data_IF_438538877267
#
_entry.id   IF_438538877267
#
_cell.length_a   1.000
_cell.length_b   1.000
_cell.length_c   1.000
_cell.angle_alpha   90.00
_cell.angle_beta   90.00
_cell.angle_gamma   90.00
#
_symmetry.space_group_name_H-M   'P 1'
#
loop_
_entity.id
_entity.type
_entity.pdbx_description
1 polymer ?
#
# COMPACT_ATOMS: atom_id res chain seq x y z
N UNK A 1 10.56 -16.84 -6.97
CA UNK A 1 10.41 -15.51 -6.31
C UNK A 1 9.24 -14.64 -7.52
N UNK A 2 8.43 -15.09 -7.04
CA UNK A 2 7.23 -14.60 -8.19
C UNK A 2 5.68 -15.00 -7.53
N UNK A 3 5.56 -14.54 -5.92
CA UNK A 3 4.26 -14.06 -5.42
C UNK A 3 3.87 -12.89 -4.90
N UNK A 4 3.18 -11.70 -5.02
CA UNK A 4 3.11 -10.41 -4.97
C UNK A 4 3.09 -10.09 -6.50
N UNK A 5 2.32 -10.38 -7.59
CA UNK A 5 2.58 -9.10 -8.33
C UNK A 5 0.69 -9.09 -8.78
N UNK A 6 0.41 -7.87 -7.68
CA UNK A 6 -0.83 -7.17 -7.90
C UNK A 6 -0.75 -6.15 -7.27
N UNK A 7 -0.26 -4.85 -7.51
CA UNK A 7 0.17 -3.60 -6.90
C UNK A 7 -0.13 -2.77 -8.29
N UNK A 8 -1.17 -2.64 -9.12
CA UNK A 8 -1.46 -1.75 -10.08
C UNK A 8 -2.49 -0.81 -9.20
N UNK A 9 -2.19 0.15 -8.50
CA UNK A 9 -2.79 0.38 -7.69
C UNK A 9 -3.84 1.28 -8.74
N UNK A 10 -4.71 1.47 -9.26
CA UNK A 10 -5.33 2.50 -10.04
C UNK A 10 -5.28 3.63 -9.78
N UNK A 11 -3.99 4.15 -10.14
CA UNK A 11 -4.01 5.93 -9.47
C UNK A 11 -4.83 6.94 -10.56
N UNK A 12 -5.77 7.05 -9.97
CA UNK A 12 -7.12 8.08 -10.48
C UNK A 12 -6.30 9.67 -10.29
N UNK A 13 -5.88 10.37 -10.96
CA UNK A 13 -5.54 11.19 -10.96
C UNK A 13 -6.30 12.63 -9.94
N UNK A 14 -7.03 11.93 -8.67
CA UNK A 14 -8.08 12.79 -7.78
C UNK A 14 -7.49 12.50 -6.40
N UNK A 15 -6.93 14.00 -6.14
CA UNK A 15 -5.95 13.71 -4.76
C UNK A 15 -7.09 13.29 -3.75
N UNK A 16 -7.23 11.68 -3.81
CA UNK A 16 -8.07 10.99 -2.22
C UNK A 16 -6.81 11.01 -1.29
N UNK A 17 -7.58 11.69 -0.51
CA UNK A 17 -6.97 11.59 1.23
C UNK A 17 -6.61 10.81 1.60
N UNK A 18 -7.89 10.22 1.95
CA UNK A 18 -7.77 8.58 2.87
C UNK A 18 -8.05 6.99 1.65
N UNK A 19 -7.61 6.38 2.29
CA UNK A 19 -8.40 5.05 1.95
C UNK A 19 -7.84 3.95 2.23
N UNK A 20 -8.62 3.34 2.70
CA UNK A 20 -8.93 1.69 3.53
C UNK A 20 -8.90 0.63 2.58
N UNK A 21 -8.00 -0.20 2.49
CA UNK A 21 -7.55 -1.67 2.04
C UNK A 21 -7.46 -2.44 2.13
N UNK A 22 -8.29 -4.03 1.75
CA UNK A 22 -7.81 -5.15 2.14
C UNK A 22 -7.57 -6.03 1.42
N UNK A 23 -6.51 -6.33 1.63
CA UNK A 23 -5.67 -8.07 0.11
C UNK A 23 -5.89 -9.01 1.05
N UNK A 24 -7.22 -10.24 0.45
CA UNK A 24 -6.68 -11.61 0.73
C UNK A 24 -6.41 -12.39 -0.08
N UNK A 25 -5.82 -13.47 0.21
CA UNK A 25 -4.89 -14.40 -0.27
C UNK A 25 -5.02 -15.39 -0.20
N UNK A 26 -5.53 -17.16 -1.18
CA UNK A 26 -5.45 -17.95 -0.46
C UNK A 26 -4.82 -18.67 -1.70
N UNK A 27 -3.86 -19.80 -1.03
CA UNK A 27 -2.87 -20.58 -1.83
C UNK A 27 -3.30 -22.08 -1.79
N UNK A 28 -2.66 -22.91 -2.68
CA UNK A 28 -2.83 -24.10 -2.49
C UNK A 28 -1.89 -24.46 -1.78
N UNK A 29 -2.48 -25.87 -1.25
CA UNK A 29 -1.45 -26.09 0.16
C UNK A 29 -0.30 -27.08 -0.36
N UNK A 30 0.80 -27.13 0.56
CA UNK A 30 2.37 -27.77 0.26
C UNK A 30 3.42 -26.63 0.18
N UNK A 31 3.18 -25.42 0.37
CA UNK A 31 4.34 -24.20 0.33
C UNK A 31 4.67 -23.56 1.62
N UNK A 32 5.76 -23.05 1.21
CA UNK A 32 5.69 -22.55 3.20
C UNK A 32 5.67 -21.43 2.97
N UNK A 33 4.14 -21.12 2.73
CA UNK A 33 3.50 -20.30 3.04
C UNK A 33 1.94 -20.16 3.79
N UNK A 34 1.43 -19.12 4.27
CA UNK A 34 -0.07 -19.88 5.02
C UNK A 34 -0.88 -19.83 4.07
N UNK A 35 -1.99 -20.86 3.86
CA UNK A 35 -3.20 -21.53 3.16
C UNK A 35 -3.88 -19.99 2.57
N UNK A 36 -3.91 -18.95 3.78
CA UNK A 36 -4.62 -18.23 3.37
C UNK A 36 -4.14 -16.81 4.55
N UNK A 37 -3.92 -15.64 4.21
CA UNK A 37 -3.61 -14.54 4.57
C UNK A 37 -4.78 -13.28 4.12
N UNK A 38 -4.53 -12.46 5.55
CA UNK A 38 -5.33 -11.38 5.18
C UNK A 38 -4.70 -10.21 5.77
N UNK A 39 -4.84 -8.92 4.91
CA UNK A 39 -3.84 -7.59 4.80
C UNK A 39 -4.65 -6.44 4.96
N UNK A 40 -4.86 -5.92 6.10
CA UNK A 40 -5.72 -4.29 5.63
C UNK A 40 -4.66 -3.33 5.89
N UNK A 41 -4.53 -2.38 5.10
CA UNK A 41 -3.90 -0.84 4.79
C UNK A 41 -5.49 -0.01 5.00
N UNK A 42 -4.30 1.18 5.72
CA UNK A 42 -5.14 2.91 5.83
C UNK A 42 -4.00 3.30 5.45
N UNK A 43 -3.82 4.04 4.34
CA UNK A 43 -3.30 5.37 3.49
C UNK A 43 -2.28 4.24 3.12
N UNK A 44 -1.71 3.30 2.48
CA UNK A 44 -0.87 2.24 2.70
C UNK A 44 0.15 1.78 3.93
N UNK A 45 -0.56 2.16 4.99
CA UNK A 45 0.21 1.46 6.21
C UNK A 45 -0.13 0.45 7.08
N UNK A 46 -0.18 -0.62 7.09
CA UNK A 46 -0.59 -1.84 7.46
C UNK A 46 -0.41 -1.34 8.97
N UNK A 47 -1.94 -1.93 9.33
CA UNK A 47 -3.03 -1.82 10.15
C UNK A 47 -3.21 -3.15 11.04
N UNK A 48 -3.68 -4.09 10.37
CA UNK A 48 -4.35 -5.24 10.69
C UNK A 48 -3.23 -6.38 9.74
N UNK A 49 -3.51 -7.53 10.32
CA UNK A 49 -3.26 -9.05 9.48
C UNK A 49 -3.35 -10.44 10.34
N UNK A 50 -3.47 -11.38 9.38
CA UNK A 50 -4.45 -12.52 9.38
C UNK A 50 -2.87 -13.19 8.79
N UNK A 51 -3.08 -14.32 9.40
CA UNK A 51 -2.83 -16.02 8.43
C UNK A 51 -3.18 -17.14 9.28
N UNK A 52 -3.66 -18.41 7.96
CA UNK A 52 -3.84 -19.52 8.42
C UNK A 52 -3.17 -20.06 9.37
N UNK A 53 -1.69 -20.04 10.00
CA UNK A 53 -1.45 -20.78 10.92
C UNK A 53 -1.29 -20.03 12.40
N UNK A 54 -1.44 -18.95 12.70
CA UNK A 54 -1.37 -18.32 13.61
C UNK A 54 -3.20 -17.77 14.18
N UNK A 55 -4.15 -17.78 13.41
CA UNK A 55 -5.58 -17.62 13.22
C UNK A 55 -6.00 -16.76 14.00
N UNK A 56 -5.59 -15.83 14.50
CA UNK A 56 -5.88 -14.20 15.26
C UNK A 56 -5.49 -13.21 13.91
N UNK A 57 -6.50 -11.98 14.09
CA UNK A 57 -5.77 -10.94 14.07
C UNK A 57 -5.26 -10.19 14.41
N UNK A 58 -4.30 -9.81 13.74
CA UNK A 58 -3.39 -9.14 14.99
C UNK A 58 -3.20 -7.56 14.38
N UNK A 59 -3.11 -6.80 15.50
CA UNK A 59 -2.61 -5.39 15.39
C UNK A 59 -1.45 -4.94 14.92
N UNK A 60 -1.05 -4.32 13.57
CA UNK A 60 0.19 -3.79 13.59
C UNK A 60 0.94 -2.94 13.63
N UNK A 61 0.04 -1.60 14.47
CA UNK A 61 0.53 -0.70 15.14
C UNK A 61 -0.52 -0.21 16.06
N UNK A 62 0.08 0.56 16.76
CA UNK A 62 -0.09 1.02 18.07
C UNK A 62 -1.75 1.72 18.45
N UNK A 63 -2.39 2.64 17.19
CA UNK A 63 -3.42 3.31 17.03
C UNK A 63 -4.36 2.60 17.28
N UNK A 64 -4.44 1.00 16.44
CA UNK A 64 -5.49 0.51 16.37
C UNK A 64 -5.68 -0.50 17.74
N UNK A 65 -4.54 -1.00 17.88
CA UNK A 65 -4.82 -1.40 19.23
C UNK A 65 -5.12 -1.04 20.55
N UNK A 66 -4.68 0.26 20.90
CA UNK A 66 -5.48 0.98 21.86
C UNK A 66 -6.41 1.63 21.66
N UNK A 67 -7.03 1.65 20.69
CA UNK A 67 -8.35 2.30 20.01
C UNK A 67 -9.50 1.77 20.06
N UNK A 68 -9.09 0.31 19.96
CA UNK A 68 -10.11 -1.37 19.75
C UNK A 68 -10.04 -2.12 21.06
N UNK A 69 -11.31 -2.42 21.14
CA UNK A 69 -11.62 -3.40 22.76
C UNK A 69 -11.23 -5.38 22.43
N UNK A 70 -10.99 -5.51 23.03
CA UNK A 70 -11.46 -7.51 22.73
C UNK A 70 -12.52 -7.93 21.98
N UNK A 71 -13.32 -7.06 22.50
CA UNK A 71 -14.67 -7.81 21.28
C UNK A 71 -14.71 -7.13 19.65
N UNK A 72 -14.34 -6.32 19.30
CA UNK A 72 -13.88 -5.95 18.04
C UNK A 72 -13.10 -7.15 17.12
N UNK A 73 -11.68 -7.12 18.20
CA UNK A 73 -10.54 -8.26 17.87
C UNK A 73 -10.95 -9.78 17.61
N UNK A 74 -12.32 -10.15 18.71
CA UNK A 74 -12.73 -11.82 18.67
C UNK A 74 -13.73 -11.29 17.19
N UNK A 75 -14.39 -10.26 16.63
CA UNK A 75 -15.54 -10.18 15.72
C UNK A 75 -14.72 -10.80 14.47
N UNK A 76 -13.50 -9.55 14.01
CA UNK A 76 -12.71 -9.84 12.71
C UNK A 76 -11.35 -11.07 12.69
N UNK A 77 -11.63 -11.92 13.89
CA UNK A 77 -10.99 -13.02 13.81
C UNK A 77 -11.74 -13.92 13.67
N UNK A 78 -13.25 -14.15 13.77
CA UNK A 78 -14.16 -14.76 13.59
C UNK A 78 -14.57 -14.69 11.73
N UNK A 79 -14.60 -13.43 11.51
CA UNK A 79 -14.76 -12.83 10.09
C UNK A 79 -13.55 -13.67 9.22
N UNK A 80 -12.12 -13.37 9.41
CA UNK A 80 -11.32 -13.98 8.73
C UNK A 80 -10.97 -15.47 8.87
N UNK A 81 -11.08 -16.03 9.91
CA UNK A 81 -11.81 -17.70 10.13
C UNK A 81 -12.47 -18.36 8.94
N UNK A 82 -13.75 -17.34 8.85
CA UNK A 82 -14.75 -17.14 8.08
C UNK A 82 -14.22 -17.38 6.56
N UNK A 83 -13.83 -15.74 6.42
CA UNK A 83 -12.87 -16.54 4.88
C UNK A 83 -11.95 -17.31 4.90
N UNK A 84 -11.08 -17.79 5.69
CA UNK A 84 -9.91 -18.43 5.50
C UNK A 84 -10.71 -20.14 4.84
N UNK A 85 -11.91 -20.57 5.55
CA UNK A 85 -12.51 -21.45 4.85
C UNK A 85 -12.94 -21.35 3.67
N UNK A 86 -13.79 -20.14 2.89
CA UNK A 86 -14.11 -19.70 1.77
C UNK A 86 -13.10 -20.25 0.52
N UNK A 87 -11.84 -19.39 1.00
CA UNK A 87 -10.52 -18.71 0.05
C UNK A 87 -9.87 -20.83 0.01
N UNK A 88 -9.85 -21.65 0.81
CA UNK A 88 -9.86 -22.82 0.79
C UNK A 88 -10.68 -23.50 -0.26
N UNK A 89 -11.77 -23.11 -0.53
CA UNK A 89 -12.76 -23.94 -1.38
C UNK A 89 -12.48 -23.35 -2.45
N UNK A 90 -12.42 -21.94 -2.70
CA UNK A 90 -12.62 -20.68 -3.91
C UNK A 90 -11.41 -21.51 -4.59
N UNK A 91 -9.93 -21.80 -4.09
CA UNK A 91 -8.72 -22.09 -4.56
C UNK A 91 -8.76 -23.70 -5.46
N UNK A 92 -9.70 -24.68 -5.13
CA UNK A 92 -10.41 -25.43 -5.34
C UNK A 92 -11.21 -25.48 -6.61
N UNK A 93 -12.01 -24.69 -6.46
CA UNK A 93 -12.83 -24.31 -7.53
C UNK A 93 -12.54 -23.86 -8.62
N UNK A 94 -11.85 -22.65 -8.69
CA UNK A 94 -10.82 -22.11 -10.10
C UNK A 94 -10.16 -23.04 -10.45
N UNK A 95 -9.06 -24.00 -9.70
CA UNK A 95 -8.25 -24.68 -10.38
C UNK A 95 -9.44 -25.82 -11.20
N UNK A 96 -10.41 -26.19 -10.74
CA UNK A 96 -11.55 -27.55 -11.44
C UNK A 96 -12.14 -26.41 -12.52
N UNK A 97 -12.17 -24.99 -12.39
CA UNK A 97 -12.49 -24.31 -13.39
C UNK A 97 -11.70 -24.12 -14.62
N UNK A 98 -10.46 -24.19 -14.44
CA UNK A 98 -8.93 -23.97 -15.11
C UNK A 98 -8.47 -25.39 -15.57
N UNK A 99 -9.69 -26.36 -15.27
CA UNK A 99 -8.99 -27.83 -15.61
C UNK A 99 -7.42 -28.13 -15.06
N UNK A 100 -6.78 -27.26 -14.03
CA UNK A 100 -5.61 -27.70 -13.34
C UNK A 100 -6.12 -28.77 -12.30
N UNK A 101 -4.98 -29.96 -12.05
CA UNK A 101 -5.03 -31.03 -11.59
C UNK A 101 -3.60 -31.18 -10.08
N UNK A 102 -3.02 -30.02 -10.37
CA UNK A 102 -1.55 -29.82 -9.94
C UNK A 102 -1.16 -28.76 -9.68
N UNK A 103 -0.20 -28.63 -8.78
CA UNK A 103 0.98 -27.06 -9.14
C UNK A 103 0.45 -26.08 -8.08
N UNK A 104 1.15 -25.24 -7.95
CA UNK A 104 0.79 -23.81 -6.84
C UNK A 104 0.05 -22.85 -7.58
N UNK A 105 -1.46 -22.55 -6.84
CA UNK A 105 -2.49 -21.77 -7.68
C UNK A 105 -2.97 -20.23 -6.44
N UNK A 106 -3.40 -19.42 -6.63
CA UNK A 106 -3.53 -18.20 -6.04
C UNK A 106 -4.49 -18.13 -6.59
N UNK A 107 -6.10 -17.40 -5.28
CA UNK A 107 -7.12 -16.78 -5.65
C UNK A 107 -7.02 -15.99 -4.53
N UNK A 108 -7.36 -14.34 -5.04
CA UNK A 108 -7.31 -13.36 -4.75
C UNK A 108 -7.85 -12.21 -4.37
N UNK A 109 -8.36 -11.40 -3.48
CA UNK A 109 -9.69 -10.61 -3.71
C UNK A 109 -9.09 -9.47 -2.73
N UNK A 110 -9.42 -7.99 -3.59
CA UNK A 110 -8.50 -6.96 -3.06
C UNK A 110 -10.05 -5.93 -3.38
N UNK A 111 -10.31 -5.45 -2.04
CA UNK A 111 -11.44 -4.33 -1.74
C UNK A 111 -10.99 -2.91 -0.95
N UNK A 112 -11.75 -1.95 -1.22
CA UNK A 112 -11.48 -1.24 -0.31
C UNK A 112 -12.21 0.20 -1.26
N UNK A 113 -12.12 1.21 0.22
CA UNK A 113 -12.83 2.62 -0.50
C UNK A 113 -11.51 3.79 -0.06
N UNK A 114 -12.47 4.70 -0.80
CA UNK A 114 -11.47 6.10 -1.09
C UNK A 114 -12.48 7.30 -0.14
N UNK A 115 -11.92 8.05 0.40
CA UNK A 115 -12.54 9.46 0.82
C UNK A 115 -11.40 10.73 0.43
N UNK A 116 -11.88 11.58 -0.10
CA UNK A 116 -11.40 12.98 0.00
C UNK A 116 -12.73 13.61 0.93
N UNK A 117 -11.39 13.87 2.18
CA UNK A 117 -11.97 15.18 3.60
C UNK A 117 -12.23 16.17 3.07
N UNK A 118 -11.73 16.95 1.96
CA UNK A 118 -11.94 18.17 1.58
C UNK A 118 -13.29 18.14 0.52
N UNK A 119 -13.47 17.20 -0.25
CA UNK A 119 -14.79 17.27 -1.04
C UNK A 119 -15.81 16.78 -0.42
N UNK A 120 -15.40 15.51 0.41
CA UNK A 120 -15.93 14.68 0.67
C UNK A 120 -17.02 13.64 -0.07
N UNK A 121 -16.22 13.66 -1.37
CA UNK A 121 -16.03 12.25 -2.69
C UNK A 121 -15.71 10.94 -1.91
N UNK A 122 -16.67 10.06 -2.54
CA UNK A 122 -15.79 9.00 -2.43
C UNK A 122 -16.11 7.77 -3.38
N UNK A 123 -14.89 6.94 -3.40
CA UNK A 123 -15.02 5.72 -4.42
C UNK A 123 -14.82 4.39 -3.84
N UNK A 124 -14.43 3.41 -4.35
CA UNK A 124 -14.10 2.34 -3.98
C UNK A 124 -14.22 1.19 -5.13
N UNK A 125 -14.10 0.06 -4.82
CA UNK A 125 -13.15 -1.38 -5.74
C UNK A 125 -13.64 -2.60 -4.92
N UNK A 126 -13.28 -3.52 -6.13
CA UNK A 126 -13.89 -5.19 -5.57
C UNK A 126 -13.16 -5.80 -6.96
N UNK A 127 -12.49 -6.85 -6.55
CA UNK A 127 -11.40 -7.10 -7.61
C UNK A 127 -11.31 -8.66 -7.10
N UNK A 128 -11.20 -10.16 -7.82
CA UNK A 128 -10.62 -11.23 -7.41
C UNK A 128 -10.01 -11.38 -8.86
N UNK A 129 -8.78 -12.03 -8.18
CA UNK A 129 -7.78 -12.37 -9.28
C UNK A 129 -7.68 -13.87 -9.07
N UNK A 130 -7.10 -14.63 -10.35
CA UNK A 130 -6.71 -15.93 -10.30
C UNK A 130 -5.20 -16.33 -10.70
N UNK A 131 -4.25 -17.16 -10.08
CA UNK A 131 -3.01 -16.69 -10.49
C UNK A 131 -2.10 -15.62 -11.18
N UNK A 132 -2.65 -14.48 -10.74
CA UNK A 132 -1.81 -13.41 -11.01
C UNK A 132 -2.48 -12.71 -11.96
N UNK A 133 -4.15 -13.15 -12.55
CA UNK A 133 -4.49 -12.87 -13.51
C UNK A 133 -5.99 -11.92 -13.03
N UNK A 134 -6.72 -11.02 -13.94
CA UNK A 134 -7.97 -10.61 -13.71
C UNK A 134 -9.02 -11.85 -13.95
N UNK A 135 -9.89 -11.91 -12.69
CA UNK A 135 -10.62 -12.96 -12.49
C UNK A 135 -11.94 -12.65 -12.57
N UNK A 136 -12.59 -11.61 -11.91
CA UNK A 136 -13.95 -10.84 -11.82
C UNK A 136 -13.84 -9.47 -10.86
N UNK A 137 -14.47 -8.34 -11.29
CA UNK A 137 -14.54 -7.00 -10.54
C UNK A 137 -16.02 -6.59 -10.70
N UNK A 138 -16.50 -5.47 -9.59
CA UNK A 138 -17.62 -5.17 -9.45
C UNK A 138 -17.32 -3.71 -10.28
N UNK A 139 -18.32 -3.41 -11.22
CA UNK A 139 -18.12 -2.06 -11.91
C UNK A 139 -19.76 -1.57 -11.04
N UNK A 140 -18.48 -0.50 -10.20
CA UNK A 140 -19.98 0.55 -8.97
C UNK A 140 -21.12 1.03 -9.95
N UNK A 141 -20.24 1.30 -10.87
CA UNK A 141 -21.66 2.43 -11.81
C UNK A 141 -22.69 1.62 -12.26
N UNK A 142 -22.60 0.66 -12.68
CA UNK A 142 -23.55 -0.81 -13.37
C UNK A 142 -24.20 -1.02 -12.41
N UNK A 143 -24.12 -1.46 -10.69
CA UNK A 143 -23.67 -2.52 -9.50
C UNK A 143 -23.69 -4.08 -10.38
N UNK A 144 -22.97 -3.77 -11.07
CA UNK A 144 -22.59 -5.23 -11.53
C UNK A 144 -21.47 -5.78 -11.94
N UNK A 145 -21.16 -7.14 -11.81
CA UNK A 145 -19.79 -7.93 -12.13
C UNK A 145 -19.22 -7.79 -13.66
N UNK A 146 -18.38 -7.78 -14.07
CA UNK A 146 -17.54 -7.86 -14.96
C UNK A 146 -16.94 -8.59 -14.91
N UNK A 147 -17.17 -9.56 -15.82
CA UNK A 147 -16.28 -11.31 -15.84
C UNK A 147 -15.29 -11.29 -17.06
N UNK A 148 -14.01 -10.97 -17.32
CA UNK A 148 -13.02 -10.82 -18.60
C UNK A 148 -12.89 -12.30 -18.78
N UNK A 149 -13.02 -13.04 -18.46
CA UNK A 149 -12.92 -14.90 -18.60
C UNK A 149 -14.20 -15.48 -18.63
N UNK A 150 -13.90 -16.30 -19.37
CA UNK A 150 -15.23 -17.31 -19.31
C UNK A 150 -15.38 -18.11 -18.09
N UNK A 151 -14.09 -18.40 -17.28
CA UNK A 151 -14.22 -19.57 -16.31
C UNK A 151 -14.86 -18.54 -15.00
N UNK A 152 -15.34 -17.20 -14.92
CA UNK A 152 -15.80 -16.37 -14.33
C UNK A 152 -16.92 -16.13 -14.71
N UNK A 153 -17.64 -16.35 -15.55
CA UNK A 153 -19.12 -16.03 -15.96
C UNK A 153 -20.67 -16.78 -14.95
N UNK A 154 -19.92 -17.75 -14.55
CA UNK A 154 -21.08 -18.65 -13.34
C UNK A 154 -20.92 -17.80 -12.27
N UNK A 155 -19.73 -17.55 -11.93
CA UNK A 155 -19.62 -16.29 -10.70
C UNK A 155 -20.39 -14.90 -10.66
N UNK A 156 -20.25 -14.37 -12.00
CA UNK A 156 -20.53 -12.79 -11.87
C UNK A 156 -22.52 -13.55 -12.08
N UNK A 157 -23.09 -14.31 -12.56
CA UNK A 157 -24.21 -14.67 -12.21
C UNK A 157 -25.08 -14.87 -11.32
N UNK A 158 -24.12 -15.22 -10.65
CA UNK A 158 -24.29 -15.44 -8.34
C UNK A 158 -24.37 -14.87 -8.23
N UNK A 159 -23.04 -13.52 -8.66
CA UNK A 159 -23.23 -12.05 -7.37
C UNK A 159 -23.61 -10.90 -8.10
N UNK A 160 -24.02 -10.78 -9.44
CA UNK A 160 -24.94 -10.15 -9.94
C UNK A 160 -26.27 -10.04 -9.37
N UNK A 161 -27.15 -8.87 -8.57
CA UNK A 161 -27.92 -8.59 -7.75
C UNK A 161 -27.91 -8.56 -6.67
N UNK A 162 -28.42 -9.33 -5.45
CA UNK A 162 -28.55 -8.77 -4.11
C UNK A 162 -26.75 -8.86 -3.13
N UNK A 163 -25.60 -9.44 -3.89
CA UNK A 163 -24.53 -9.56 -3.50
C UNK A 163 -23.50 -8.09 -4.03
N UNK A 164 -23.77 -7.75 -5.58
CA UNK A 164 -23.31 -6.53 -5.86
C UNK A 164 -23.92 -5.32 -5.42
N UNK A 165 -24.97 -5.39 -5.49
CA UNK A 165 -25.95 -4.32 -4.29
C UNK A 165 -25.83 -3.98 -2.73
N UNK A 166 -24.84 -5.86 -2.26
CA UNK A 166 -24.74 -4.90 -0.64
C UNK A 166 -23.14 -5.05 -0.90
N UNK A 167 -22.44 -5.27 -1.60
CA UNK A 167 -21.03 -4.66 -1.53
C UNK A 167 -20.51 -3.08 -2.21
N UNK A 168 -21.85 -3.12 -2.54
CA UNK A 168 -22.11 -1.51 -3.02
C UNK A 168 -22.11 -0.61 -2.00
N UNK A 169 -22.85 -1.05 -1.05
CA UNK A 169 -23.75 -0.78 0.18
C UNK A 169 -22.48 -0.50 1.00
N UNK A 170 -21.51 -1.35 1.27
CA UNK A 170 -20.50 -1.75 1.97
C UNK A 170 -19.40 -0.93 1.39
N UNK A 171 -18.83 -0.95 0.20
CA UNK A 171 -18.15 0.12 0.23
C UNK A 171 -18.19 1.34 0.07
N UNK A 172 -19.28 1.66 -0.03
CA UNK A 172 -20.07 3.20 -0.49
C UNK A 172 -20.49 3.84 0.83
N UNK A 173 -20.46 3.13 2.10
CA UNK A 173 -20.99 3.26 3.49
C UNK A 173 -20.28 2.69 4.70
N UNK A 174 -20.13 1.27 4.98
CA UNK A 174 -19.50 0.91 5.69
C UNK A 174 -17.85 1.12 6.19
N UNK A 175 -17.34 0.75 4.48
CA UNK A 175 -15.88 1.09 4.20
C UNK A 175 -15.31 2.80 5.33
N UNK A 176 -16.14 3.07 4.52
CA UNK A 176 -16.18 4.75 4.55
C UNK A 176 -16.42 5.27 6.42
N UNK A 177 -17.25 4.98 6.97
CA UNK A 177 -17.44 4.95 8.43
C UNK A 177 -16.27 4.13 8.92
N UNK A 178 -15.70 3.08 8.84
CA UNK A 178 -14.93 2.36 9.23
C UNK A 178 -13.04 3.18 8.95
N UNK A 179 -13.07 3.79 7.71
CA UNK A 179 -11.77 4.66 7.56
C UNK A 179 -12.03 5.85 8.15
N UNK A 180 -12.82 6.25 8.46
CA UNK A 180 -13.06 7.94 9.27
C UNK A 180 -13.07 7.69 10.51
N UNK A 181 -13.28 6.35 11.20
CA UNK A 181 -12.82 6.29 12.78
C UNK A 181 -11.46 5.96 12.55
N UNK A 182 -10.67 5.37 11.62
CA UNK A 182 -9.24 4.40 11.87
C UNK A 182 -8.19 5.61 11.74
N UNK A 183 -8.58 6.81 10.61
CA UNK A 183 -7.86 7.92 10.08
C UNK A 183 -8.24 8.79 11.82
N UNK A 184 -9.09 9.23 12.80
CA UNK A 184 -9.26 9.55 13.87
C UNK A 184 -8.22 8.81 14.88
N UNK A 185 -8.38 8.02 14.48
CA UNK A 185 -7.32 6.76 15.96
C UNK A 185 -6.05 6.74 15.55
N UNK A 186 -5.25 6.91 13.87
CA UNK A 186 -4.38 6.90 13.48
C UNK A 186 -3.28 8.24 13.24
N UNK A 187 -4.35 9.64 13.58
CA UNK A 187 -3.94 10.83 13.33
C UNK A 187 -2.83 11.24 13.12
N UNK A 188 -1.94 11.64 14.19
CA UNK A 188 -0.84 11.57 14.38
C UNK A 188 0.35 10.56 13.81
N UNK A 189 -0.07 9.50 13.75
CA UNK A 189 1.03 8.51 12.44
C UNK A 189 0.84 8.92 11.32
N UNK A 190 -0.64 9.18 10.61
CA UNK A 190 -1.21 9.14 9.31
C UNK A 190 -0.71 10.76 8.77
N UNK A 191 -0.83 11.42 9.78
CA UNK A 191 -0.37 12.67 9.50
C UNK A 191 1.01 13.71 9.38
N UNK A 192 1.76 12.64 9.94
CA UNK A 192 3.18 12.51 10.44
C UNK A 192 3.61 12.48 8.88
N UNK A 193 4.86 13.53 8.61
CA UNK A 193 5.31 14.16 7.26
C UNK A 193 7.03 13.98 8.38
N UNK A 194 7.54 13.38 7.07
CA UNK A 194 9.43 13.18 7.16
C UNK A 194 9.73 13.34 5.90
N UNK A 195 10.55 14.38 5.85
CA UNK A 195 11.11 14.54 4.70
C UNK A 195 12.32 13.65 4.09
N UNK A 196 12.55 14.02 2.89
CA UNK A 196 12.90 13.16 1.97
C UNK A 196 14.65 13.28 2.50
N UNK A 197 15.73 12.37 2.67
CA UNK A 197 16.95 12.81 3.03
C UNK A 197 17.91 12.45 1.28
N UNK A 198 18.01 13.22 0.49
CA UNK A 198 18.28 13.10 -0.60
C UNK A 198 20.09 13.24 -1.30
N UNK A 199 20.33 12.30 -1.66
CA UNK A 199 22.21 12.03 -1.89
C UNK A 199 22.00 11.70 -3.75
N UNK A 200 22.91 12.18 -4.21
CA UNK A 200 24.01 11.59 -5.74
C UNK A 200 24.59 10.80 -5.35
N UNK A 201 24.19 9.80 -6.04
CA UNK A 201 25.12 8.22 -5.89
C UNK A 201 25.94 8.10 -7.48
N UNK A 202 26.93 7.33 -7.57
CA UNK A 202 27.99 7.21 -8.47
C UNK A 202 29.07 6.34 -8.23
N UNK A 203 28.96 4.88 -8.94
CA UNK A 203 29.92 3.97 -8.85
C UNK A 203 31.18 4.30 -9.16
N UNK A 204 31.26 4.74 -10.09
CA UNK A 204 32.48 5.51 -11.08
C UNK A 204 32.11 6.23 -12.09
N UNK A 205 33.31 7.51 -12.66
CA UNK A 205 32.74 8.56 -13.11
C UNK A 205 32.09 8.29 -14.61
N UNK A 206 32.31 7.03 -15.02
CA UNK A 206 31.60 6.64 -16.26
C UNK A 206 30.17 6.03 -16.02
N UNK A 207 29.62 5.75 -15.33
CA UNK A 207 28.38 4.98 -14.12
C UNK A 207 27.41 6.00 -14.63
N UNK A 208 26.11 5.70 -14.67
CA UNK A 208 24.98 6.23 -14.25
C UNK A 208 25.40 7.25 -12.98
N UNK A 209 24.42 8.55 -13.05
CA UNK A 209 24.32 9.45 -11.69
C UNK A 209 23.36 8.65 -10.40
N UNK A 210 22.68 8.01 -9.74
CA UNK A 210 22.07 7.69 -9.14
C UNK A 210 21.25 8.52 -8.35
N UNK A 211 20.30 9.73 -8.75
CA UNK A 211 19.75 10.19 -7.30
C UNK A 211 18.58 9.35 -6.26
N UNK A 212 19.04 9.25 -4.93
CA UNK A 212 18.31 8.40 -4.07
C UNK A 212 17.32 9.05 -3.09
N UNK A 213 16.44 9.28 -2.72
CA UNK A 213 15.85 9.79 -1.83
C UNK A 213 15.51 8.43 -0.66
N UNK A 214 15.53 9.01 0.54
CA UNK A 214 15.12 7.65 1.75
C UNK A 214 14.99 8.30 3.05
N UNK A 215 13.85 7.59 3.94
CA UNK A 215 13.93 8.29 5.00
C UNK A 215 12.55 9.16 5.34
N UNK A 216 11.96 8.74 3.89
CA UNK A 216 10.82 10.06 3.89
C UNK A 216 9.47 9.26 4.13
N UNK A 217 8.33 9.73 4.82
CA UNK A 217 7.02 9.31 5.43
C UNK A 217 6.14 10.24 4.61
N UNK A 218 5.02 10.34 3.91
CA UNK A 218 4.50 9.45 3.52
C UNK A 218 5.24 8.60 2.22
N UNK A 219 5.07 7.46 1.89
CA UNK A 219 5.82 6.88 0.51
C UNK A 219 5.31 7.75 -0.89
N UNK A 220 4.60 8.36 -0.93
CA UNK A 220 4.68 8.97 -2.26
C UNK A 220 4.86 9.87 -2.37
N UNK A 221 6.17 9.18 -3.41
CA UNK A 221 7.05 10.94 -3.32
C UNK A 221 7.41 11.22 -5.12
N UNK A 222 7.57 11.99 -5.91
CA UNK A 222 7.80 12.50 -7.07
C UNK A 222 9.09 12.33 -7.39
N UNK A 223 9.83 12.24 -8.28
CA UNK A 223 11.16 12.19 -8.57
C UNK A 223 11.60 12.52 -10.55
N UNK A 224 12.48 13.33 -10.50
CA UNK A 224 12.84 13.65 -12.32
C UNK A 224 13.39 14.33 -11.94
N UNK A 225 14.70 14.03 -12.72
CA UNK A 225 15.56 14.57 -13.51
C UNK A 225 15.46 16.32 -14.46
N UNK A 226 15.77 17.26 -14.43
CA UNK A 226 16.09 17.94 -15.44
C UNK A 226 17.32 18.45 -15.80
N UNK A 227 17.31 18.78 -17.46
CA UNK A 227 18.37 19.36 -17.94
C UNK A 227 18.05 20.91 -18.28
N UNK A 228 18.90 22.00 -17.79
CA UNK A 228 19.36 23.23 -17.45
C UNK A 228 17.76 23.85 -17.58
N UNK A 229 17.33 23.23 -16.49
CA UNK A 229 16.11 23.71 -16.12
C UNK A 229 14.59 23.20 -16.77
N UNK A 230 14.67 22.13 -17.29
CA UNK A 230 13.54 21.92 -18.56
C UNK A 230 13.52 19.86 -18.01
N UNK A 231 12.26 19.78 -17.54
CA UNK A 231 12.01 18.34 -17.02
C UNK A 231 12.59 17.15 -18.29
N UNK A 232 13.23 16.11 -18.16
CA UNK A 232 14.15 15.29 -18.71
C UNK A 232 13.57 14.08 -18.16
N UNK A 233 13.36 13.62 -19.47
CA UNK A 233 12.37 12.09 -19.45
C UNK A 233 13.06 10.88 -20.16
N UNK A 234 13.64 11.34 -21.03
CA UNK A 234 15.10 10.80 -21.77
C UNK A 234 16.12 10.63 -20.87
N UNK A 235 16.73 8.93 -20.77
CA UNK A 235 18.33 8.58 -20.67
C UNK A 235 17.96 8.60 -18.73
N UNK A 236 16.50 8.36 -18.33
CA UNK A 236 15.99 8.27 -16.52
C UNK A 236 15.19 7.41 -16.60
N UNK A 237 15.96 6.44 -15.47
CA UNK A 237 15.17 5.07 -14.89
C UNK A 237 14.65 5.75 -13.73
N UNK A 238 13.49 5.92 -13.33
CA UNK A 238 12.71 6.06 -11.97
C UNK A 238 12.81 4.75 -11.16
N UNK A 239 13.25 4.67 -10.42
CA UNK A 239 12.45 3.00 -9.91
C UNK A 239 11.41 3.08 -9.41
N UNK A 240 10.84 1.64 -8.79
CA UNK A 240 9.63 1.92 -7.38
C UNK A 240 9.81 2.20 -6.32
N UNK A 241 9.16 3.28 -5.52
CA UNK A 241 9.12 3.11 -4.12
C UNK A 241 8.68 1.74 -2.89
N UNK A 242 9.91 1.66 -2.73
CA UNK A 242 10.54 0.89 -1.93
C UNK A 242 10.31 1.00 -0.24
N UNK A 243 10.28 0.18 0.87
CA UNK A 243 9.81 0.05 2.56
C UNK A 243 11.00 -0.08 3.15
N UNK A 244 11.65 0.99 4.03
CA UNK A 244 12.34 0.31 5.02
C UNK A 244 11.74 -0.16 6.46
N UNK A 245 12.61 -0.67 6.94
CA UNK A 245 12.29 -1.52 8.28
C UNK A 245 11.86 -0.98 8.95
N UNK A 246 11.77 0.54 9.16
CA UNK A 246 11.62 1.58 10.25
C UNK A 246 10.03 2.74 9.82
N UNK A 247 9.48 1.59 9.03
CA UNK A 247 8.26 2.77 8.45
C UNK A 247 8.60 3.67 7.64
N UNK A 248 9.81 4.30 7.19
CA UNK A 248 9.88 5.03 5.92
C UNK A 248 10.20 4.70 4.55
N UNK A 249 10.58 5.24 3.59
CA UNK A 249 10.27 4.71 2.63
C UNK A 249 11.71 5.19 1.72
N UNK A 250 12.31 4.90 0.53
CA UNK A 250 13.10 5.35 -0.56
C UNK A 250 12.91 5.07 -2.02
N UNK A 251 13.44 5.56 -2.80
CA UNK A 251 13.15 5.87 -3.88
C UNK A 251 14.33 6.25 -4.98
N UNK A 252 14.59 5.86 -5.72
CA UNK A 252 16.16 6.45 -6.74
C UNK A 252 15.39 6.73 -8.59
N UNK A 253 15.92 7.18 -8.94
CA UNK A 253 15.89 7.88 -10.16
C UNK A 253 17.16 8.07 -10.65
N UNK A 254 17.72 7.12 -11.65
CA UNK A 254 18.83 7.09 -12.25
C UNK A 254 19.36 7.97 -13.88
N UNK A 255 20.31 8.41 -13.52
CA UNK A 255 20.40 9.33 -14.63
C UNK A 255 21.93 8.48 -16.01
N UNK A 256 21.35 8.15 -17.04
CA UNK A 256 21.74 7.39 -18.23
C UNK A 256 22.69 8.40 -18.89
N UNK A 257 23.47 9.94 -18.84
CA UNK A 257 23.88 10.36 -19.62
C UNK A 257 26.03 9.96 -19.69
N UNK A 258 26.26 10.53 -20.57
CA UNK A 258 28.08 10.64 -21.06
C UNK A 258 28.76 11.21 -20.04
N UNK A 259 29.62 11.26 -19.59
CA UNK A 259 30.28 11.81 -18.58
C UNK A 259 30.59 13.64 -19.27
N UNK A 260 30.69 13.85 -20.23
CA UNK A 260 30.72 14.88 -21.27
C UNK A 260 29.63 15.06 -21.32
N UNK A 261 28.70 14.67 -21.61
CA UNK A 261 27.07 15.83 -21.66
C UNK A 261 26.61 16.02 -20.08
N UNK A 262 27.29 15.28 -19.38
CA UNK A 262 27.06 15.58 -17.81
C UNK A 262 28.04 16.85 -17.69
N UNK A 263 29.86 17.18 -18.24
CA UNK A 263 30.19 18.50 -18.31
C UNK A 263 29.41 19.57 -18.80
N UNK A 264 28.90 19.65 -19.63
CA UNK A 264 28.29 20.45 -20.81
C UNK A 264 27.10 20.99 -20.27
N UNK A 265 26.09 20.64 -19.78
CA UNK A 265 24.94 20.94 -19.17
C UNK A 265 24.39 20.55 -17.85
N UNK A 266 23.68 21.50 -17.24
CA UNK A 266 23.59 21.60 -16.17
C UNK A 266 22.24 20.08 -15.87
N UNK A 267 22.61 19.48 -14.94
CA UNK A 267 21.52 18.68 -13.92
C UNK A 267 21.08 18.80 -12.98
N UNK A 268 19.66 18.81 -12.45
CA UNK A 268 18.99 18.56 -11.51
C UNK A 268 18.12 17.70 -11.27
N UNK A 269 18.42 16.79 -10.18
CA UNK A 269 17.16 16.36 -9.36
C UNK A 269 16.28 16.23 -8.50
N UNK A 270 15.02 16.43 -9.45
CA UNK A 270 14.09 17.36 -8.26
C UNK A 270 13.16 16.29 -7.42
N UNK A 271 12.88 16.59 -6.12
CA UNK A 271 12.25 15.59 -5.15
C UNK A 271 11.32 16.38 -4.67
N UNK A 272 9.78 16.05 -5.09
CA UNK A 272 8.57 16.53 -4.15
C UNK A 272 7.57 15.51 -3.62
N UNK A 273 7.52 15.83 -2.43
CA UNK A 273 7.36 15.15 -1.01
C UNK A 273 6.17 16.32 -0.74
N UNK A 274 5.20 15.60 -0.44
CA UNK A 274 3.69 16.09 1.08
C UNK A 274 4.21 16.81 1.76
N UNK A 275 5.90 16.87 2.54
CA UNK A 275 6.57 17.27 3.76
C UNK A 275 6.80 18.97 3.37
N UNK A 276 7.26 19.01 2.23
CA UNK A 276 7.72 20.55 2.41
C UNK A 276 7.92 20.98 0.89
N UNK A 277 8.24 22.16 0.61
CA UNK A 277 8.78 22.52 -0.59
C UNK A 277 9.58 21.34 -1.85
N UNK A 278 9.69 21.55 -2.89
CA UNK A 278 10.67 20.44 -3.73
C UNK A 278 12.20 20.61 -3.52
N UNK A 279 12.74 19.56 -3.21
CA UNK A 279 13.97 19.10 -3.13
C UNK A 279 15.07 19.34 -4.34
N UNK A 280 15.88 20.53 -4.21
CA UNK A 280 16.75 20.39 -5.80
C UNK A 280 18.11 20.13 -5.43
N UNK A 281 18.53 18.90 -6.00
CA UNK A 281 19.85 18.53 -6.08
C UNK A 281 20.60 18.33 -7.25
N UNK A 282 21.21 19.89 -7.62
CA UNK A 282 22.07 20.03 -8.40
C UNK A 282 23.51 19.22 -8.58
N UNK A 283 23.68 18.13 -9.75
CA UNK A 283 24.24 17.67 -9.99
C UNK A 283 25.52 18.21 -10.21
N UNK A 284 26.61 17.91 -9.11
CA UNK A 284 27.93 18.63 -9.18
C UNK A 284 28.91 17.41 -8.82
N UNK A 285 30.38 17.24 -9.23
CA UNK A 285 31.19 16.13 -8.86
C UNK A 285 31.07 16.69 -7.13
N UNK A 286 31.04 17.71 -6.67
CA UNK A 286 31.41 17.65 -5.24
C UNK A 286 30.07 16.70 -4.01
N UNK A 287 29.19 16.71 -4.89
CA UNK A 287 27.72 16.75 -4.05
C UNK A 287 27.92 14.62 -4.86
N UNK A 288 28.37 14.43 -5.36
CA UNK A 288 28.20 12.98 -5.81
C UNK A 288 29.16 12.10 -4.75
N UNK A 289 28.51 10.90 -4.02
CA UNK A 289 29.30 10.02 -3.35
C UNK A 289 29.56 9.23 -4.02
N UNK A 290 31.02 8.46 -4.12
CA UNK A 290 31.21 7.45 -4.91
C UNK A 290 31.96 6.32 -3.52
N UNK A 291 31.79 4.87 -3.77
CA UNK A 291 32.33 3.66 -2.90
C UNK A 291 33.96 3.72 -3.51
N UNK A 292 34.42 4.32 -4.74
CA UNK A 292 35.95 4.03 -4.64
C UNK A 292 36.69 3.59 -3.37
N UNK A 293 36.99 2.79 -3.09
CA UNK A 293 37.70 2.07 -1.76
C UNK A 293 39.27 3.13 -1.84
N UNK A 294 39.39 4.29 -1.06
CA UNK A 294 40.29 5.40 -1.23
C UNK A 294 40.84 5.98 0.27
N UNK A 295 41.54 5.11 1.00
CA UNK A 295 42.03 5.58 2.31
C UNK A 295 42.32 7.27 2.16
N UNK A 296 42.07 7.61 3.46
CA UNK A 296 41.91 8.92 3.64
C UNK A 296 40.99 10.00 4.86
N UNK A 297 41.06 9.55 5.88
CA UNK A 297 40.99 10.51 6.56
C UNK A 297 39.31 11.70 6.93
N UNK A 298 38.57 11.21 7.04
CA UNK A 298 37.36 12.02 7.19
C UNK A 298 37.21 12.16 8.64
N UNK A 299 37.27 13.19 9.57
CA UNK A 299 37.25 13.62 11.36
C UNK A 299 35.99 13.18 11.64
N UNK A 300 36.12 12.02 12.36
CA UNK A 300 34.87 11.91 13.59
C UNK A 300 34.59 13.03 14.32
N UNK A 301 33.69 13.90 14.10
CA UNK A 301 32.71 14.67 14.93
C UNK A 301 31.70 13.94 14.98
N UNK A 302 31.55 13.24 16.65
CA UNK A 302 30.65 13.08 17.41
C UNK A 302 30.03 13.99 17.74
N UNK A 303 28.63 14.13 17.30
CA UNK A 303 27.38 14.74 17.40
C UNK A 303 26.45 14.09 18.45
N UNK A 304 26.46 14.40 19.82
CA UNK A 304 26.20 13.41 21.25
C UNK A 304 24.31 14.17 21.14
N UNK A 305 23.65 13.43 21.48
CA UNK A 305 22.14 13.87 21.30
C UNK A 305 21.80 14.55 22.33
N UNK A 306 21.35 15.48 22.21
CA UNK A 306 20.84 16.33 23.26
C UNK A 306 19.71 15.32 24.39
N UNK A 307 19.12 15.60 25.64
CA UNK A 307 18.46 15.24 26.20
C UNK A 307 17.27 14.99 26.15
N UNK A 308 16.11 14.15 26.17
CA UNK A 308 14.64 13.91 25.90
C UNK A 308 13.81 15.21 27.32
N UNK A 309 13.53 16.15 27.02
CA UNK A 309 12.89 16.50 28.62
C UNK A 309 11.39 16.14 28.27
N UNK A 310 10.86 15.06 29.67
CA UNK A 310 9.81 14.53 29.82
C UNK A 310 8.57 16.07 29.93
N UNK A 311 7.69 16.27 29.59
CA UNK A 311 6.59 16.59 30.29
C UNK A 311 5.43 16.14 29.95
N UNK A 312 4.92 15.92 30.72
CA UNK A 312 3.58 15.07 31.17
C UNK A 312 2.25 16.24 31.21
N UNK A 313 1.40 16.19 30.38
CA UNK A 313 0.41 16.94 30.61
C UNK A 313 -0.42 16.59 30.32
N UNK A 314 -1.61 16.18 30.80
CA UNK A 314 -2.87 15.36 30.96
C UNK A 314 -3.53 16.50 30.45
N UNK A 315 -4.59 15.70 29.50
CA UNK A 315 -6.05 16.52 29.26
C UNK A 315 -7.37 15.65 28.98
N UNK A 316 -7.63 15.28 30.22
CA UNK A 316 -8.82 15.39 29.67
C UNK A 316 -9.70 15.85 28.96
N UNK A 317 -10.83 15.31 28.01
CA UNK A 317 -11.74 15.91 27.22
C UNK A 317 -13.06 14.51 26.99
N UNK A 318 -14.05 14.91 28.02
CA UNK A 318 -15.51 14.46 27.46
C UNK A 318 -15.70 14.67 26.04
N UNK A 319 -16.23 13.85 25.67
CA UNK A 319 -17.89 14.43 24.91
C UNK A 319 -18.47 13.00 24.20
N UNK A 320 -19.50 12.29 24.89
CA UNK A 320 -20.61 12.07 24.10
C UNK A 320 -20.84 11.55 22.69
N UNK A 321 -20.43 10.26 22.76
CA UNK A 321 -21.69 9.60 21.72
C UNK A 321 -22.56 8.96 21.62
N UNK A 322 -23.20 9.33 20.43
CA UNK A 322 -23.87 9.10 20.21
C UNK A 322 -24.33 7.92 19.42
N UNK A 323 -24.85 6.86 20.04
CA UNK A 323 -24.91 5.64 19.95
C UNK A 323 -25.36 5.11 18.86
N UNK A 324 -25.46 5.04 17.41
CA UNK A 324 -25.74 4.55 16.37
C UNK A 324 -25.46 2.89 16.22
N UNK A 325 -25.85 1.81 16.79
CA UNK A 325 -25.04 0.73 16.94
C UNK A 325 -25.06 0.07 15.04
N UNK A 326 -23.80 0.61 14.25
CA UNK A 326 -23.35 -0.55 13.03
C UNK A 326 -22.36 -1.65 13.81
N UNK A 327 -23.15 -2.51 13.80
CA UNK A 327 -22.44 -4.11 13.70
C UNK A 327 -21.32 -3.95 12.51
N UNK A 328 -20.07 -4.38 13.39
CA UNK A 328 -18.73 -4.94 12.30
C UNK A 328 -19.55 -5.52 11.35
N UNK A 329 -19.01 -5.25 10.36
CA UNK A 329 -20.43 -6.20 8.66
C UNK A 329 -19.36 -5.80 8.18
N UNK A 330 -17.73 -7.19 8.10
CA UNK A 330 -17.55 -7.31 6.81
C UNK A 330 -17.76 -7.96 5.22
N UNK A 331 -17.81 -7.42 4.63
CA UNK A 331 -17.69 -8.21 2.79
C UNK A 331 -17.52 -9.37 3.41
N UNK A 332 -19.10 -10.68 2.93
CA UNK A 332 -18.75 -11.67 2.57
C UNK A 332 -17.90 -12.22 1.71
N UNK A 333 -17.72 -12.83 1.06
CA UNK A 333 -16.39 -13.28 0.13
C UNK A 333 -17.74 -14.23 -1.19
N UNK A 334 -18.40 -13.01 -1.86
CA UNK A 334 -19.61 -13.95 -2.36
C UNK A 334 -18.86 -15.26 -2.65
N UNK A 335 -19.64 -16.40 -2.26
CA UNK A 335 -18.80 -17.94 -2.57
C UNK A 335 -18.68 -17.91 -4.30
N UNK A 336 -17.47 -19.00 -4.61
CA UNK A 336 -17.57 -19.84 -5.80
C UNK A 336 -18.09 -20.81 -5.17
N UNK A 337 -18.96 -21.01 -4.48
CA UNK A 337 -19.37 -22.53 -3.53
C UNK A 337 -20.98 -22.37 -3.52
N UNK A 338 -21.53 -23.08 -4.63
CA UNK A 338 -22.50 -23.92 -4.50
C UNK A 338 -22.91 -24.05 -5.42
N UNK A 339 -22.94 -25.50 -6.07
CA UNK A 339 -23.75 -26.04 -7.22
C UNK A 339 -24.47 -27.44 -6.65
#
# INVERSE_FOLDING_TARGET
SAFILFLEVRGTNNKCSHSLQYFYTGVTRGINFPEFTDVGLVDGEQFVYYDSNTRQMIPKVDWIKNNEGPEYWDIVTQFAQGHEANFKANVGIAMQRFNQSGGIHTFQWMYGCEWDDETGATDGYEQYGYDGADFISLDLKSTSYVAPVPQAVITKQKKDGVAAEFMKNYLTQICIYWMEKYVQYGKSSLERKVPPQVSLLQTDPSSPVVCHATGFYPGKVMMSWQKDGRDLHEDVDVGETLSNHDGTFQKRAELNVTPDERKKNHFTCVVEHKSGDPIHMILTEEKIRTNSAGTGSSSNKLFQPAPLNRNHTNTTNNKNDKNTQLQVTQPESGDLVQT
#
